data_IF_544845981395
#
_entry.id   IF_544845981395
#
_cell.length_a   1.000
_cell.length_b   1.000
_cell.length_c   1.000
_cell.angle_alpha   90.00
_cell.angle_beta   90.00
_cell.angle_gamma   90.00
#
_symmetry.space_group_name_H-M   'P 1'
#
loop_
_entity.id
_entity.type
_entity.pdbx_description
1 polymer ?
#
# COMPACT_ATOMS: atom_id res chain seq x y z
N UNK A 1 -7.59 -5.26 -24.25
CA UNK A 1 -7.79 -4.89 -22.81
C UNK A 1 -6.80 -5.72 -21.92
N UNK A 2 -6.06 -4.64 -21.47
CA UNK A 2 -4.98 -5.44 -20.59
C UNK A 2 -5.75 -5.81 -19.17
N UNK A 3 -5.05 -6.29 -18.04
CA UNK A 3 -5.14 -6.02 -16.55
C UNK A 3 -3.67 -5.17 -16.61
N UNK A 4 -3.91 -3.66 -15.22
CA UNK A 4 -3.06 -3.16 -15.46
C UNK A 4 -2.77 -2.94 -13.28
N UNK A 5 -1.72 -3.39 -12.91
CA UNK A 5 -1.51 -3.42 -11.36
C UNK A 5 -0.87 -2.31 -11.09
N UNK A 6 -1.77 -1.38 -10.55
CA UNK A 6 -0.91 0.15 -10.13
C UNK A 6 -0.93 -0.47 -8.32
N UNK A 7 0.32 -0.39 -8.35
CA UNK A 7 0.37 -0.57 -6.22
C UNK A 7 1.75 0.03 -5.95
N UNK A 8 1.33 0.56 -4.75
CA UNK A 8 2.63 0.95 -3.78
C UNK A 8 3.10 0.18 -2.81
N UNK A 9 4.10 -0.75 -2.86
CA UNK A 9 3.99 -1.70 -1.73
C UNK A 9 5.54 -1.66 -1.04
N UNK A 10 5.83 -0.76 -0.58
CA UNK A 10 7.29 -0.96 0.17
C UNK A 10 8.15 -2.26 0.49
N UNK A 11 7.10 -3.22 1.54
CA UNK A 11 7.36 -4.33 1.83
C UNK A 11 6.63 -5.39 1.81
N UNK A 12 6.11 -5.71 0.77
CA UNK A 12 5.18 -6.61 -0.25
C UNK A 12 4.39 -6.80 0.50
N UNK A 13 4.01 -6.36 1.37
CA UNK A 13 2.12 -7.14 2.00
C UNK A 13 1.32 -6.54 0.76
N UNK A 14 0.91 -5.44 0.49
CA UNK A 14 -0.10 -4.84 -0.62
C UNK A 14 0.04 -5.27 -1.91
N UNK A 15 1.52 -6.11 -2.56
CA UNK A 15 1.72 -6.52 -3.74
C UNK A 15 1.11 -7.70 -3.61
N UNK A 16 1.40 -8.62 -2.30
CA UNK A 16 0.80 -9.94 -2.04
C UNK A 16 -0.64 -10.28 -2.05
N UNK A 17 -1.30 -8.95 -1.82
CA UNK A 17 -3.15 -8.99 -1.58
C UNK A 17 -3.63 -8.63 -3.02
N UNK A 18 -2.77 -7.60 -3.90
CA UNK A 18 -2.98 -6.96 -5.26
C UNK A 18 -2.73 -8.71 -6.23
N UNK A 19 -1.74 -8.95 -5.89
CA UNK A 19 -1.34 -10.45 -6.15
C UNK A 19 -2.77 -11.38 -6.45
N UNK A 20 -3.09 -11.76 -5.03
CA UNK A 20 -4.68 -12.88 -4.64
C UNK A 20 -5.54 -12.21 -5.84
N UNK A 21 -5.92 -11.10 -5.57
CA UNK A 21 -7.36 -10.74 -6.34
C UNK A 21 -7.02 -10.64 -8.29
N UNK A 22 -5.49 -9.90 -8.43
CA UNK A 22 -5.48 -9.70 -9.87
C UNK A 22 -5.43 -11.12 -10.99
N UNK A 23 -4.79 -12.18 -10.12
CA UNK A 23 -4.61 -13.64 -10.69
C UNK A 23 -5.53 -14.40 -11.09
N UNK A 24 -7.18 -13.36 -10.62
CA UNK A 24 -8.39 -14.02 -11.24
C UNK A 24 -8.77 -13.35 -12.48
N UNK A 25 -8.20 -12.58 -13.17
CA UNK A 25 -8.48 -11.44 -14.21
C UNK A 25 -7.73 -12.18 -15.45
N UNK A 26 -6.83 -12.54 -15.18
CA UNK A 26 -5.91 -12.74 -16.62
C UNK A 26 -4.50 -12.99 -16.24
N UNK A 27 -3.92 -13.44 -17.16
CA UNK A 27 -2.25 -12.94 -17.39
C UNK A 27 -1.60 -12.18 -17.97
N UNK A 28 -1.88 -11.28 -18.57
CA UNK A 28 -1.42 -10.26 -19.16
C UNK A 28 -2.02 -8.99 -18.45
N UNK A 29 -0.44 -8.97 -17.32
CA UNK A 29 -0.63 -7.94 -16.81
C UNK A 29 0.46 -7.14 -17.35
N UNK A 30 -0.20 -5.85 -16.87
CA UNK A 30 1.22 -4.53 -16.98
C UNK A 30 0.79 -3.91 -15.24
N UNK A 31 2.72 -4.11 -14.88
CA UNK A 31 2.55 -3.35 -13.63
C UNK A 31 3.02 -2.55 -13.35
N UNK A 32 3.10 -1.15 -13.00
CA UNK A 32 3.52 0.02 -12.44
C UNK A 32 3.49 0.09 -10.65
N UNK A 33 4.93 0.27 -10.60
CA UNK A 33 5.47 -0.17 -8.77
C UNK A 33 5.01 1.69 -8.40
N UNK A 34 4.01 1.89 -7.76
CA UNK A 34 4.51 3.55 -7.11
C UNK A 34 5.68 3.38 -6.09
N UNK A 35 6.10 2.41 -6.01
CA UNK A 35 7.10 2.69 -4.94
C UNK A 35 8.79 3.09 -5.91
N UNK A 36 8.72 2.47 -7.05
CA UNK A 36 10.06 3.21 -7.22
C UNK A 36 10.05 4.66 -7.72
N UNK A 37 11.16 5.38 -7.25
CA UNK A 37 11.63 6.68 -6.93
C UNK A 37 12.29 7.40 -8.42
N UNK A 38 12.44 6.59 -9.15
CA UNK A 38 12.74 7.43 -10.60
C UNK A 38 12.31 6.84 -11.76
N UNK A 39 10.75 6.57 -11.65
CA UNK A 39 9.78 6.13 -12.65
C UNK A 39 9.31 7.39 -12.65
N UNK A 40 9.53 7.86 -14.20
CA UNK A 40 8.25 9.17 -14.67
C UNK A 40 6.90 8.48 -14.78
N UNK A 41 6.00 8.56 -14.48
CA UNK A 41 4.99 7.69 -14.11
C UNK A 41 3.74 8.78 -14.96
N UNK A 42 4.20 9.94 -16.02
CA UNK A 42 2.94 10.37 -16.87
C UNK A 42 3.33 9.35 -18.48
N UNK A 43 4.43 8.92 -18.24
CA UNK A 43 4.63 7.81 -19.52
C UNK A 43 3.60 6.19 -19.76
N UNK A 44 2.88 6.61 -18.83
CA UNK A 44 1.99 5.02 -18.61
C UNK A 44 0.71 5.69 -19.00
N UNK A 45 0.60 4.83 -20.57
CA UNK A 45 -0.92 4.91 -21.17
C UNK A 45 -2.18 3.88 -20.45
N UNK A 46 -2.59 4.42 -19.95
CA UNK A 46 -4.24 3.49 -19.54
C UNK A 46 -5.41 3.49 -20.44
N UNK A 47 -5.93 2.19 -21.06
CA UNK A 47 -7.05 2.47 -21.98
C UNK A 47 -7.85 2.24 -21.86
N UNK A 48 -8.91 3.59 -22.00
CA UNK A 48 -10.09 2.81 -21.07
C UNK A 48 -11.13 1.63 -21.09
N UNK A 49 -10.52 0.62 -22.02
CA UNK A 49 -11.10 -0.93 -21.62
C UNK A 49 -9.95 -1.65 -21.17
N UNK A 50 -9.19 -1.01 -20.13
CA UNK A 50 -8.47 -1.50 -19.43
C UNK A 50 -9.22 -2.37 -18.24
N UNK A 51 -8.91 -2.83 -17.68
CA UNK A 51 -9.02 -3.19 -15.98
C UNK A 51 -8.09 -3.04 -15.62
N UNK A 52 -8.74 -2.33 -14.28
CA UNK A 52 -7.09 -1.58 -13.43
C UNK A 52 -7.25 -2.17 -12.13
N UNK A 53 -6.34 -2.46 -11.20
CA UNK A 53 -6.30 -2.70 -10.00
C UNK A 53 -4.95 -1.62 -9.49
N UNK A 54 -5.52 -0.70 -8.25
CA UNK A 54 -4.51 0.67 -7.70
C UNK A 54 -4.86 -0.22 -5.98
N UNK A 55 -3.65 -0.42 -5.95
CA UNK A 55 -3.17 -0.93 -4.24
C UNK A 55 -2.43 -0.03 -3.58
N UNK A 56 -2.77 0.30 -2.45
CA UNK A 56 -2.05 1.09 -1.48
C UNK A 56 -1.97 0.83 -0.32
N UNK A 57 -1.74 0.85 1.07
CA UNK A 57 -1.32 0.43 2.09
C UNK A 57 -1.75 0.92 2.96
N UNK A 58 -2.86 1.44 3.72
CA UNK A 58 -2.83 2.54 5.05
C UNK A 58 -1.86 2.64 6.04
N UNK A 59 -1.41 3.94 5.93
CA UNK A 59 -0.38 4.26 6.67
C UNK A 59 -1.15 5.70 7.83
N UNK A 60 -1.24 4.58 9.11
CA UNK A 60 -1.94 5.81 9.93
C UNK A 60 -3.51 6.24 9.81
N UNK A 61 -4.12 5.17 8.71
CA UNK A 61 -5.70 5.54 8.28
C UNK A 61 -5.50 6.28 6.95
N UNK A 62 -4.70 6.80 6.58
CA UNK A 62 -4.33 7.70 5.13
C UNK A 62 -3.76 6.48 3.85
N UNK A 63 -3.74 7.18 2.94
CA UNK A 63 -3.04 6.41 1.63
C UNK A 63 -1.40 7.21 1.90
N UNK A 64 -0.39 6.56 1.41
CA UNK A 64 0.49 7.24 1.50
C UNK A 64 0.82 8.45 0.79
N UNK A 65 1.07 9.93 0.92
CA UNK A 65 0.94 10.93 0.08
C UNK A 65 1.49 10.94 -1.44
N UNK A 66 2.79 10.05 -1.32
CA UNK A 66 3.67 9.97 -2.04
C UNK A 66 3.32 9.21 -3.20
N UNK A 67 2.16 8.23 -2.98
CA UNK A 67 1.69 7.01 -3.45
C UNK A 67 0.83 8.04 -5.42
N UNK A 68 0.18 8.74 -3.61
CA UNK A 68 -1.45 9.55 -4.51
C UNK A 68 -0.84 10.57 -5.59
N UNK A 69 0.67 11.34 -5.07
CA UNK A 69 1.22 12.34 -6.31
C UNK A 69 1.59 11.69 -7.10
N UNK A 70 1.75 9.94 -7.00
CA UNK A 70 2.41 9.67 -8.30
C UNK A 70 1.74 8.85 -9.50
N UNK A 71 0.30 8.06 -8.30
CA UNK A 71 -0.84 8.27 -8.75
C UNK A 71 -1.69 8.98 -10.18
N UNK A 72 -1.67 10.22 -9.47
CA UNK A 72 -2.13 11.84 -10.46
C UNK A 72 -0.85 11.36 -11.15
N UNK A 73 0.05 11.41 -11.58
CA UNK A 73 0.62 11.49 -12.94
C UNK A 73 -0.11 10.25 -14.31
N UNK A 74 -0.68 9.56 -13.72
CA UNK A 74 -1.27 8.72 -14.85
C UNK A 74 -2.52 8.95 -14.90
N UNK A 75 -2.69 8.87 -16.61
CA UNK A 75 -4.44 9.32 -17.12
C UNK A 75 -5.02 7.90 -16.80
N UNK A 76 -6.77 7.88 -16.39
CA UNK A 76 -7.26 6.77 -16.20
C UNK A 76 -8.01 6.25 -17.30
N UNK A 77 -8.44 7.63 -18.32
CA UNK A 77 -8.82 8.09 -19.94
C UNK A 77 -10.17 6.72 -19.53
N UNK A 78 -11.27 6.96 -18.39
CA UNK A 78 -12.35 6.43 -18.11
C UNK A 78 -12.15 4.50 -17.88
N UNK A 79 -10.77 4.66 -17.62
CA UNK A 79 -10.78 3.18 -17.74
C UNK A 79 -11.43 2.87 -15.85
N UNK A 80 -12.24 1.28 -16.03
CA UNK A 80 -12.39 0.76 -14.87
C UNK A 80 -11.49 0.41 -13.59
N UNK A 81 -11.54 0.50 -12.37
CA UNK A 81 -10.98 0.34 -11.44
C UNK A 81 -11.05 -0.02 -10.12
N UNK A 82 -10.81 -1.40 -9.38
CA UNK A 82 -10.84 -1.74 -8.33
C UNK A 82 -9.67 -1.33 -7.14
N UNK A 83 -10.09 -0.33 -6.42
CA UNK A 83 -9.22 0.16 -5.15
C UNK A 83 -9.22 -1.26 -4.13
N UNK A 84 -7.96 -1.73 -3.73
CA UNK A 84 -7.13 -2.28 -2.86
C UNK A 84 -6.63 -1.46 -1.82
N UNK A 85 -7.10 -1.36 -0.36
CA UNK A 85 -6.47 -1.08 1.18
C UNK A 85 -5.96 -1.95 1.05
N UNK A 86 -4.71 -2.01 2.03
CA UNK A 86 -3.92 -3.53 2.57
C UNK A 86 -3.90 -2.68 4.13
N UNK A 87 -4.18 -3.18 5.51
CA UNK A 87 -3.56 -2.44 6.24
C UNK A 87 -3.30 -4.00 7.72
N UNK A 88 -2.61 -3.08 8.63
CA UNK A 88 -2.19 -3.99 9.50
C UNK A 88 -3.29 -4.08 11.01
N UNK A 89 -4.29 -4.60 10.66
CA UNK A 89 -5.38 -5.45 11.65
C UNK A 89 -5.88 -3.90 12.77
N UNK A 90 -4.90 -2.96 12.47
CA UNK A 90 -5.48 -2.00 13.06
C UNK A 90 -7.17 -1.58 12.75
N UNK A 91 -7.10 -0.54 11.67
CA UNK A 91 -8.00 -0.16 10.82
C UNK A 91 -7.41 0.71 9.69
N UNK A 92 -8.84 0.87 8.52
CA UNK A 92 -7.81 1.55 7.14
C UNK A 92 -8.20 3.21 7.42
N UNK A 93 -8.93 3.37 8.34
CA UNK A 93 -10.03 4.71 8.30
C UNK A 93 -10.20 5.80 7.50
N UNK A 94 -9.52 6.80 6.33
CA UNK A 94 -9.80 7.06 5.77
C UNK A 94 -8.98 7.09 4.12
N UNK A 95 -8.64 5.94 4.20
CA UNK A 95 -7.76 5.31 3.12
C UNK A 95 -8.24 5.44 1.90
N UNK A 96 -9.34 4.48 1.67
CA UNK A 96 -10.19 4.50 0.86
C UNK A 96 -10.81 6.00 0.40
N UNK A 97 -11.32 6.25 0.69
CA UNK A 97 -12.24 7.64 0.59
C UNK A 97 -10.86 8.63 -0.19
N UNK A 98 -9.65 8.64 -0.01
CA UNK A 98 -8.69 9.10 -0.27
C UNK A 98 -8.11 8.52 -1.48
N UNK A 99 -8.40 7.58 -1.65
CA UNK A 99 -7.88 6.70 -2.79
C UNK A 99 -8.90 6.75 -4.14
N UNK A 100 -9.99 6.90 -3.50
CA UNK A 100 -11.21 7.07 -4.56
C UNK A 100 -11.11 8.45 -4.73
N UNK A 101 -11.08 9.50 -4.03
CA UNK A 101 -11.25 10.82 -4.73
C UNK A 101 -9.98 10.86 -5.55
N UNK A 102 -8.66 10.26 -5.22
CA UNK A 102 -7.47 10.52 -6.20
C UNK A 102 -7.72 9.71 -7.41
N UNK A 103 -8.28 8.30 -7.73
CA UNK A 103 -8.45 7.86 -8.73
C UNK A 103 -9.74 8.46 -10.11
N UNK A 104 -10.67 8.99 -9.41
CA UNK A 104 -11.62 9.65 -9.87
C UNK A 104 -11.36 11.32 -10.23
N UNK A 105 -10.16 12.04 -9.97
CA UNK A 105 -9.27 13.40 -10.28
C UNK A 105 -8.66 12.33 -11.44
N UNK A 106 -7.75 11.32 -11.41
CA UNK A 106 -6.97 10.84 -12.77
C UNK A 106 -7.95 10.40 -13.53
N UNK A 107 -9.87 10.25 -13.75
CA UNK A 107 -10.24 9.84 -14.63
C UNK A 107 -10.57 8.46 -14.49
N UNK A 108 -10.22 7.61 -13.52
CA UNK A 108 -10.87 6.15 -13.32
C UNK A 108 -12.37 6.04 -13.06
N UNK A 109 -12.87 5.20 -13.36
CA UNK A 109 -14.17 4.66 -12.89
C UNK A 109 -13.82 3.90 -11.64
N UNK A 110 -14.51 4.10 -10.37
CA UNK A 110 -13.94 3.06 -9.70
C UNK A 110 -15.31 2.24 -9.53
N UNK A 111 -15.43 1.20 -9.31
CA UNK A 111 -16.59 0.09 -9.76
C UNK A 111 -16.36 -1.08 -8.71
N UNK A 112 -15.24 -1.03 -7.67
CA UNK A 112 -15.20 -1.90 -6.81
C UNK A 112 -13.95 -1.16 -5.63
N UNK A 113 -14.14 -1.81 -4.17
CA UNK A 113 -12.94 -1.72 -3.83
C UNK A 113 -12.88 -2.74 -2.55
N UNK A 114 -11.79 -2.59 -1.95
CA UNK A 114 -11.56 -3.94 -1.16
C UNK A 114 -10.71 -3.10 -0.01
N UNK A 115 -10.78 -3.50 1.53
CA UNK A 115 -10.40 -3.21 2.91
C UNK A 115 -9.59 -4.80 3.13
N UNK A 116 -8.28 -4.97 2.81
CA UNK A 116 -7.52 -6.27 2.50
C UNK A 116 -6.45 -6.17 4.04
N UNK A 117 -6.71 -7.37 5.14
CA UNK A 117 -5.91 -7.47 5.91
C UNK A 117 -4.53 -8.43 5.75
N UNK A 118 -2.97 -7.72 6.04
CA UNK A 118 -1.94 -8.60 5.55
C UNK A 118 -1.06 -7.79 7.10
N UNK A 119 -0.17 -9.10 7.38
CA UNK A 119 0.77 -8.88 8.44
C UNK A 119 1.32 -7.36 8.23
N UNK A 120 1.32 -6.57 9.47
CA UNK A 120 1.60 -5.27 10.06
C UNK A 120 2.78 -5.53 9.51
N UNK A 121 3.43 -4.37 9.19
CA UNK A 121 4.74 -4.08 8.77
C UNK A 121 5.82 -3.51 9.36
N UNK A 122 5.35 -2.83 10.67
CA UNK A 122 6.41 -2.34 11.33
C UNK A 122 5.73 -3.40 13.36
N UNK A 123 4.89 -3.80 13.10
CA UNK A 123 4.40 -4.91 14.59
C UNK A 123 4.02 -6.07 14.10
N UNK A 124 5.05 -6.40 13.33
CA UNK A 124 4.53 -8.29 12.68
C UNK A 124 4.14 -9.48 13.61
N UNK A 125 3.97 -8.90 15.03
CA UNK A 125 3.28 -9.66 15.93
C UNK A 125 1.64 -9.31 15.53
N UNK A 126 1.00 -8.50 15.12
CA UNK A 126 -0.51 -8.28 14.71
C UNK A 126 -0.48 -8.82 13.10
N UNK A 127 -1.65 -9.22 12.80
CA UNK A 127 -2.06 -9.88 11.76
C UNK A 127 -0.78 -10.86 11.04
N UNK A 128 0.03 -11.78 11.93
CA UNK A 128 1.09 -12.64 12.00
C UNK A 128 0.69 -13.73 10.71
N UNK A 129 1.23 -13.72 9.76
CA UNK A 129 1.36 -14.60 8.56
C UNK A 129 0.22 -14.28 7.88
N UNK A 130 -1.00 -13.46 7.49
CA UNK A 130 -1.38 -13.29 6.78
C UNK A 130 -1.09 -12.26 5.62
N UNK A 131 -1.40 -12.55 4.46
CA UNK A 131 -3.05 -12.94 4.18
C UNK A 131 -2.56 -14.49 4.19
N UNK A 132 -3.53 -15.21 5.30
CA UNK A 132 -3.52 -16.74 5.36
C UNK A 132 -4.60 -17.59 4.22
N UNK A 133 -4.83 -18.68 4.66
CA UNK A 133 -5.72 -19.33 3.13
C UNK A 133 -7.08 -18.88 3.84
N UNK A 134 -7.99 -18.53 4.38
CA UNK A 134 -8.83 -17.69 4.84
C UNK A 134 -8.90 -16.43 3.81
N UNK A 135 -7.98 -15.59 3.88
CA UNK A 135 -7.81 -14.80 3.33
C UNK A 135 -7.82 -14.71 1.71
N UNK A 136 -7.31 -15.42 1.22
CA UNK A 136 -6.91 -16.48 -0.05
C UNK A 136 -8.64 -16.74 -0.70
N UNK A 137 -9.24 -17.11 0.34
CA UNK A 137 -9.86 -17.89 -0.67
C UNK A 137 -11.31 -16.88 -0.26
N UNK A 138 -11.18 -15.94 0.71
CA UNK A 138 -12.32 -14.60 0.82
C UNK A 138 -11.75 -13.20 -0.38
N UNK A 139 -10.79 -13.76 -1.06
CA UNK A 139 -10.27 -12.36 -2.11
C UNK A 139 -10.42 -12.89 -3.13
N UNK A 140 -9.83 -14.36 -3.46
CA UNK A 140 -11.05 -15.17 -4.89
C UNK A 140 -12.27 -14.82 -4.89
N UNK A 141 -12.94 -14.96 -3.91
CA UNK A 141 -14.53 -14.48 -3.95
C UNK A 141 -14.61 -13.93 -4.22
N UNK A 142 -14.01 -12.16 -3.74
CA UNK A 142 -13.87 -11.58 -4.06
C UNK A 142 -13.65 -10.37 -5.45
N UNK A 143 -12.74 -10.56 -6.01
CA UNK A 143 -12.20 -10.93 -7.57
C UNK A 143 -13.58 -11.93 -7.81
N UNK A 144 -13.94 -12.76 -7.80
CA UNK A 144 -15.12 -13.56 -8.46
C UNK A 144 -16.20 -12.20 -9.29
N UNK A 145 -16.64 -11.40 -7.94
CA UNK A 145 -17.44 -10.96 -7.52
C UNK A 145 -17.74 -9.08 -8.09
N UNK A 146 -16.29 -8.90 -8.56
CA UNK A 146 -16.13 -7.91 -9.35
C UNK A 146 -15.99 -7.68 -10.54
N UNK A 147 -15.62 -9.08 -11.23
CA UNK A 147 -15.42 -9.83 -12.44
C UNK A 147 -17.29 -9.36 -13.20
N UNK A 148 -17.37 -8.24 -14.88
CA UNK A 148 -17.90 -8.12 -14.93
C UNK A 148 -18.77 -6.35 -14.24
N UNK A 149 -18.50 -6.76 -13.21
CA UNK A 149 -18.82 -4.76 -12.87
C UNK A 149 -18.53 -3.76 -13.56
N UNK A 150 -19.87 -3.10 -13.59
CA UNK A 150 -19.60 -2.07 -14.98
C UNK A 150 -20.33 -0.40 -14.21
N UNK A 151 -20.95 -0.80 -13.17
CA UNK A 151 -21.55 -0.10 -12.12
C UNK A 151 -20.15 1.35 -11.63
N UNK A 152 -20.40 2.53 -11.12
CA UNK A 152 -19.75 3.23 -9.99
C UNK A 152 -20.20 2.50 -8.50
N UNK A 153 -18.81 2.50 -7.56
CA UNK A 153 -19.63 2.57 -6.17
C UNK A 153 -20.05 3.89 -6.05
N UNK A 154 -21.65 3.17 -4.96
CA UNK A 154 -22.04 4.64 -4.41
C UNK A 154 -21.36 5.54 -2.87
N UNK A 155 -20.68 4.63 -2.36
CA UNK A 155 -19.73 4.97 -1.61
C UNK A 155 -18.53 4.47 -0.78
N UNK A 156 -18.10 5.05 -0.09
CA UNK A 156 -17.15 4.13 0.44
C UNK A 156 -16.73 4.42 2.08
N UNK A 157 -16.11 3.84 3.33
CA UNK A 157 -15.88 4.31 4.10
C UNK A 157 -15.22 5.51 4.37
N UNK A 158 -15.19 6.34 5.33
CA UNK A 158 -14.18 7.27 5.68
C UNK A 158 -14.57 8.58 5.58
N UNK A 159 -13.64 9.64 5.84
CA UNK A 159 -14.59 11.14 6.52
C UNK A 159 -14.20 11.97 4.79
N UNK A 160 -14.79 13.12 4.91
CA UNK A 160 -14.28 14.37 3.86
C UNK A 160 -14.65 15.26 4.87
N UNK A 161 -13.77 16.42 5.16
CA UNK A 161 -12.25 15.83 4.98
C UNK A 161 -11.21 14.91 6.14
N UNK A 162 -10.29 14.27 5.07
CA UNK A 162 -9.73 13.21 6.13
C UNK A 162 -9.09 13.93 6.79
N UNK A 163 -9.22 12.74 8.16
CA UNK A 163 -8.21 13.27 9.07
C UNK A 163 -6.52 13.63 8.89
N UNK A 164 -6.17 14.52 9.98
CA UNK A 164 -4.53 14.73 9.76
C UNK A 164 -3.82 13.47 9.82
N UNK A 165 -2.72 13.63 8.62
CA UNK A 165 -1.71 12.66 8.65
C UNK A 165 -1.17 12.08 9.57
N UNK A 166 -0.89 10.98 10.54
CA UNK A 166 0.14 11.12 11.70
C UNK A 166 0.99 9.84 11.40
N UNK A 167 2.26 10.45 11.19
CA UNK A 167 3.58 9.34 10.97
C UNK A 167 3.71 8.83 12.63
N UNK A 168 3.80 7.45 12.85
CA UNK A 168 4.96 7.02 13.98
C UNK A 168 5.94 7.76 14.34
N UNK A 169 6.46 8.23 13.31
CA UNK A 169 8.07 9.23 14.08
C UNK A 169 9.25 7.95 14.26
N UNK A 170 8.49 6.83 12.64
CA UNK A 170 9.72 5.46 13.75
C UNK A 170 10.38 5.58 12.24
N UNK A 171 11.66 5.89 12.44
CA UNK A 171 12.81 6.71 11.10
C UNK A 171 13.90 5.26 11.40
N UNK A 172 14.29 4.10 10.43
CA UNK A 172 15.03 3.17 10.58
C UNK A 172 16.38 3.69 10.90
N UNK A 173 17.52 3.40 11.51
CA UNK A 173 18.59 3.71 11.40
C UNK A 173 19.46 2.80 11.30
N UNK A 174 20.90 2.58 10.30
CA UNK A 174 21.87 1.59 10.55
C UNK A 174 22.12 1.19 11.46
N UNK A 175 22.62 0.33 11.66
CA UNK A 175 23.63 -0.24 12.94
C UNK A 175 24.77 -0.61 12.64
N UNK A 176 25.68 -1.18 13.52
CA UNK A 176 27.20 -1.49 13.16
C UNK A 176 27.39 -2.24 12.15
N UNK A 177 26.62 -3.18 12.10
CA UNK A 177 26.82 -4.55 11.18
C UNK A 177 26.26 -3.87 9.63
N UNK A 178 25.95 -2.70 9.34
CA UNK A 178 26.05 -2.20 7.95
C UNK A 178 27.33 -2.16 7.30
N UNK A 179 26.98 -2.77 6.14
CA UNK A 179 28.17 -2.94 5.33
C UNK A 179 28.33 -1.93 3.97
N UNK A 180 27.26 -0.92 4.37
CA UNK A 180 27.49 0.18 3.38
C UNK A 180 26.96 -0.35 1.91
N UNK A 181 26.68 -1.20 1.36
CA UNK A 181 25.85 -1.87 0.21
C UNK A 181 25.12 -0.62 -0.48
N UNK A 182 24.41 0.01 0.07
CA UNK A 182 23.67 1.64 -0.71
C UNK A 182 22.48 0.57 -0.99
N UNK A 183 21.50 -0.27 -1.14
CA UNK A 183 20.33 -1.25 -1.57
C UNK A 183 19.34 0.18 -0.89
N UNK A 184 19.40 -0.40 0.37
CA UNK A 184 18.52 1.03 1.22
C UNK A 184 18.32 2.65 1.06
N UNK A 185 19.39 3.17 0.46
CA UNK A 185 19.28 4.61 -0.03
C UNK A 185 18.69 4.33 -1.76
N UNK A 186 19.22 3.18 -2.48
CA UNK A 186 18.67 2.88 -3.73
C UNK A 186 17.04 2.80 -3.50
N UNK A 187 16.57 1.93 -3.01
CA UNK A 187 15.58 1.69 -2.62
C UNK A 187 14.44 2.79 -1.79
N UNK A 188 14.76 3.63 -1.67
CA UNK A 188 14.18 4.27 -0.66
C UNK A 188 13.07 5.15 -1.78
N UNK A 189 11.70 4.96 -1.43
CA UNK A 189 10.80 5.00 -2.57
C UNK A 189 10.46 7.05 -2.36
N UNK A 190 10.88 7.67 -1.51
CA UNK A 190 11.25 9.05 -0.95
C UNK A 190 12.80 9.82 -0.94
N UNK A 191 13.19 8.98 -1.43
CA UNK A 191 15.08 9.56 -1.21
C UNK A 191 15.46 9.41 -0.10
N UNK A 192 14.74 9.37 1.11
CA UNK A 192 15.22 9.80 2.49
C UNK A 192 16.79 9.19 2.47
N UNK A 193 17.22 8.55 2.17
CA UNK A 193 18.34 7.86 3.06
C UNK A 193 19.87 8.54 1.85
N UNK A 194 20.61 9.27 2.84
CA UNK A 194 21.69 9.94 2.80
C UNK A 194 22.90 8.64 2.39
N UNK A 195 23.83 8.71 0.83
CA UNK A 195 24.28 7.53 0.73
C UNK A 195 25.79 7.48 1.41
N UNK A 196 26.38 8.47 1.60
CA UNK A 196 27.13 8.13 2.61
C UNK A 196 27.31 7.90 4.05
N UNK A 197 26.48 8.67 4.55
CA UNK A 197 26.30 8.23 6.30
C UNK A 197 24.82 6.99 6.26
N UNK A 198 24.27 6.52 5.39
CA UNK A 198 22.94 5.64 5.32
C UNK A 198 22.02 6.40 6.23
N UNK A 199 22.08 7.38 6.94
CA UNK A 199 21.27 7.95 7.83
C UNK A 199 20.10 7.90 6.93
N UNK A 200 18.64 8.16 7.71
CA UNK A 200 17.16 8.42 7.03
C UNK A 200 17.13 10.30 7.47
N UNK A 201 16.86 10.99 6.44
CA UNK A 201 15.82 12.17 6.48
C UNK A 201 14.94 12.00 7.71
N UNK A 202 14.42 12.44 9.35
CA UNK A 202 13.21 12.32 9.48
C UNK A 202 12.30 12.85 8.75
N UNK A 203 12.34 14.36 7.90
CA UNK A 203 11.68 14.91 7.42
C UNK A 203 10.81 14.71 6.37
N UNK A 204 11.67 13.64 5.58
CA UNK A 204 11.04 12.72 4.27
C UNK A 204 10.74 11.25 4.64
N UNK A 205 11.18 10.52 5.67
CA UNK A 205 11.25 9.74 6.03
C UNK A 205 9.61 9.04 5.83
N UNK A 206 9.02 8.74 5.60
CA UNK A 206 7.57 7.67 5.49
C UNK A 206 6.98 6.64 6.48
N UNK A 207 8.32 6.47 7.08
CA UNK A 207 8.44 4.94 7.91
C UNK A 207 8.08 3.78 7.22
N UNK A 208 7.83 3.53 6.42
CA UNK A 208 7.51 2.49 5.59
C UNK A 208 8.07 1.07 5.85
N UNK A 209 9.40 0.90 5.87
CA UNK A 209 9.90 -0.09 6.63
C UNK A 209 10.67 -1.16 5.52
N UNK A 210 10.63 -0.14 4.34
CA UNK A 210 11.14 -0.85 2.98
C UNK A 210 13.00 -1.12 3.09
N UNK A 211 13.75 -0.53 3.51
CA UNK A 211 14.89 -0.34 3.87
C UNK A 211 15.53 -1.39 5.21
N UNK A 212 14.74 -1.52 5.93
CA UNK A 212 14.52 -2.65 6.98
C UNK A 212 13.90 -4.06 6.11
N UNK A 213 13.05 -4.37 5.79
CA UNK A 213 12.83 -5.58 5.06
C UNK A 213 13.50 -6.07 3.74
N UNK A 214 14.39 -4.88 3.58
CA UNK A 214 14.91 -4.97 1.76
C UNK A 214 16.51 -5.38 2.42
N UNK A 215 17.15 -5.28 3.83
CA UNK A 215 18.64 -5.74 4.13
C UNK A 215 18.72 -6.45 4.16
N UNK A 216 20.14 -6.82 3.32
CA UNK A 216 20.61 -8.70 3.11
C UNK A 216 21.30 -8.64 4.72
N UNK A 217 21.51 -7.95 5.59
CA UNK A 217 22.37 -8.14 6.31
C UNK A 217 21.28 -7.73 7.99
N UNK A 218 19.93 -7.30 7.53
CA UNK A 218 19.54 -6.91 8.60
C UNK A 218 20.34 -6.21 9.61
N UNK A 219 20.87 -5.28 8.97
CA UNK A 219 21.32 -4.04 9.63
C UNK A 219 20.93 -2.62 9.48
N UNK A 220 19.44 -2.31 9.68
CA UNK A 220 18.85 -1.37 9.82
C UNK A 220 17.64 -1.51 10.68
N UNK A 221 17.27 -0.81 11.78
CA UNK A 221 16.24 -1.05 12.79
C UNK A 221 15.84 0.24 13.26
N UNK A 222 14.78 0.35 13.93
CA UNK A 222 13.89 1.10 14.58
C UNK A 222 13.74 1.56 16.09
N UNK A 223 13.35 2.55 16.93
CA UNK A 223 14.26 2.19 18.26
C UNK A 223 12.55 1.93 19.25
N UNK A 224 13.19 0.43 19.48
CA UNK A 224 12.97 -0.86 20.10
C UNK A 224 11.46 0.01 21.31
N UNK A 225 11.93 0.85 22.03
CA UNK A 225 10.86 1.52 22.78
C UNK A 225 9.92 2.30 22.19
N UNK A 226 10.03 2.75 21.54
CA UNK A 226 9.07 3.65 20.40
C UNK A 226 8.36 2.28 20.08
N UNK A 227 8.69 1.49 19.17
CA UNK A 227 8.10 -0.02 18.94
C UNK A 227 7.10 -0.47 19.63
N UNK A 228 7.51 -0.79 21.16
CA UNK A 228 7.08 -0.83 21.89
C UNK A 228 5.79 -0.26 22.55
N UNK A 229 6.07 0.89 22.71
CA UNK A 229 5.28 2.27 22.82
C UNK A 229 4.06 2.09 21.50
N UNK A 230 4.26 1.91 20.37
CA UNK A 230 3.39 1.69 19.64
C UNK A 230 2.76 0.91 19.60
N UNK A 231 3.15 -0.61 20.08
CA UNK A 231 2.72 -1.46 19.53
C UNK A 231 1.24 -1.63 21.05
N UNK A 232 1.81 -1.31 22.05
CA UNK A 232 1.00 -1.33 23.34
C UNK A 232 -0.76 -0.54 23.21
N UNK A 233 -0.34 1.00 22.27
CA UNK A 233 -1.37 1.59 22.06
C UNK A 233 -2.00 1.38 20.53
N UNK A 234 -1.62 0.38 20.45
CA UNK A 234 -2.68 0.03 19.30
C UNK A 234 -3.39 -1.39 19.32
N UNK A 235 -2.61 -1.81 20.76
CA UNK A 235 -2.80 -3.40 21.48
C UNK A 235 -4.54 -3.81 21.05
N UNK A 236 -5.48 -3.26 21.85
CA UNK A 236 -6.70 -3.51 21.69
C UNK A 236 -7.45 -3.51 20.48
N UNK A 237 -6.90 -2.47 19.52
CA UNK A 237 -7.39 -2.65 18.03
C UNK A 237 -7.24 -3.32 17.28
N UNK A 238 -6.10 -4.04 17.63
CA UNK A 238 -5.36 -5.52 16.67
C UNK A 238 -5.78 -6.41 17.16
N UNK A 239 -6.62 -6.09 18.88
CA UNK A 239 -6.25 -8.04 19.45
C UNK A 239 -7.77 -8.96 19.01
N UNK A 240 -8.81 -8.66 17.80
CA UNK A 240 -9.40 -9.48 17.50
C UNK A 240 -8.87 -9.19 15.60
N UNK A 241 -8.88 -10.71 15.56
CA UNK A 241 -9.03 -10.91 13.94
C UNK A 241 -10.56 -9.69 13.05
N UNK A 242 -10.00 -8.95 12.33
CA UNK A 242 -10.92 -8.40 11.10
C UNK A 242 -10.96 -9.46 10.00
N UNK A 243 -12.08 -8.94 9.42
CA UNK A 243 -12.19 -9.87 7.89
C UNK A 243 -11.50 -8.75 6.78
N UNK A 244 -11.55 -9.43 5.57
CA UNK A 244 -11.68 -8.83 4.70
C UNK A 244 -12.70 -8.18 4.46
N UNK A 245 -12.60 -6.79 3.78
CA UNK A 245 -14.11 -6.35 3.10
C UNK A 245 -13.96 -6.05 1.80
N UNK A 246 -15.21 -6.07 0.79
CA UNK A 246 -15.75 -5.86 -0.31
C UNK A 246 -17.02 -4.94 -0.47
N UNK A 247 -16.06 -3.68 -1.34
CA UNK A 247 -17.45 -2.59 -1.40
C UNK A 247 -17.92 -2.92 -3.14
N UNK A 248 -19.02 -2.94 -3.22
CA UNK A 248 -19.63 -3.07 -4.94
C UNK A 248 -20.54 -2.05 -5.00
#
# INVERSE_FOLDING_TARGET
MNVVEIVFSPTGGTEKVAHLIRSHWGENTVKIDLSDAKTDFSQYVINGEDQVLIAMPSFGGRAPAVAIERLKQIAGNGAKCTLVCVYGNRAYEDTLVEMEDAAKECGFRVVAAVAAVAEHSILPQYATGRPDETDKAQLADFAAKITGKDSEIASLPGNRPYKKNGGAGLVPKPTKDCVKCGLCAEKCPVQAIDRASFAADPKLCIGCMRCVKQCPKNARTVNGLMVSAAAMAIKKACSVRKENELYL
#
